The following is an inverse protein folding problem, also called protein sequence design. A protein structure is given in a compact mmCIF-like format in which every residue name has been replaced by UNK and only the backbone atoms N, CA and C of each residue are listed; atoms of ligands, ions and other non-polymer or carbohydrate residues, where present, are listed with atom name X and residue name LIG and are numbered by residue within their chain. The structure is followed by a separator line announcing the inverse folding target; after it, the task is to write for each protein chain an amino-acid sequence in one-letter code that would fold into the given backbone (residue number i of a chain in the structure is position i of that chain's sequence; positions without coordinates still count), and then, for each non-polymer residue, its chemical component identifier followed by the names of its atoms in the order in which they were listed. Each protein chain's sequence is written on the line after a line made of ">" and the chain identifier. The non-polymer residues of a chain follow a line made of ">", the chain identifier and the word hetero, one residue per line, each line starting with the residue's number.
data_IF_857392032205
#
_entry.id   IF_857392032205
#
_cell.length_a   1.000
_cell.length_b   1.000
_cell.length_c   1.000
_cell.angle_alpha   90.00
_cell.angle_beta   90.00
_cell.angle_gamma   90.00
#
_symmetry.space_group_name_H-M   'P 1'
#
loop_
_entity.id
_entity.type
_entity.pdbx_description
1 polymer ?
#
# COMPACT_ATOMS: atom_id res chain seq x y z
N UNK A 1 20.99 -20.91 7.84
CA UNK A 1 21.03 -22.27 7.82
C UNK A 1 21.69 -22.07 6.01
N UNK A 2 21.51 -21.29 5.16
CA UNK A 2 22.15 -21.12 4.16
C UNK A 2 23.55 -20.95 4.57
N UNK A 3 23.96 -20.09 4.93
CA UNK A 3 25.56 -19.97 5.25
C UNK A 3 26.45 -21.40 5.73
N UNK A 4 25.21 -22.31 6.68
CA UNK A 4 25.98 -23.64 7.18
C UNK A 4 25.99 -24.26 6.31
N UNK A 5 25.67 -24.36 5.15
CA UNK A 5 25.28 -24.76 3.92
C UNK A 5 26.30 -24.65 2.77
N UNK A 6 27.01 -23.53 3.06
CA UNK A 6 28.30 -23.06 2.11
C UNK A 6 27.31 -22.36 1.27
N UNK A 7 26.21 -21.67 1.32
CA UNK A 7 25.91 -21.27 -0.24
C UNK A 7 25.31 -20.15 0.51
N UNK A 8 25.03 -18.92 -0.68
CA UNK A 8 24.91 -17.97 -0.35
C UNK A 8 23.69 -17.26 0.15
N UNK A 9 23.48 -16.17 0.66
CA UNK A 9 22.41 -15.89 1.37
C UNK A 9 21.38 -14.94 0.73
N UNK A 10 20.66 -15.64 -0.18
CA UNK A 10 19.60 -14.90 -1.20
C UNK A 10 18.20 -15.51 -1.64
N UNK A 11 17.74 -14.41 -2.50
CA UNK A 11 16.12 -15.00 -2.62
C UNK A 11 16.34 -16.67 -3.18
N UNK A 12 17.19 -16.44 -4.35
CA UNK A 12 17.13 -17.76 -5.51
C UNK A 12 17.64 -19.02 -4.56
N UNK A 13 18.12 -18.81 -3.38
CA UNK A 13 19.03 -19.75 -2.46
C UNK A 13 17.72 -20.08 -1.44
N UNK A 14 17.05 -18.95 -1.04
CA UNK A 14 15.85 -19.24 0.00
C UNK A 14 14.63 -20.12 -0.95
N UNK A 15 14.56 -19.73 -2.11
CA UNK A 15 13.39 -20.35 -2.71
C UNK A 15 14.24 -21.93 -2.99
N UNK A 16 15.18 -22.27 -3.46
CA UNK A 16 15.45 -23.71 -3.84
C UNK A 16 15.42 -24.50 -2.55
N UNK A 17 16.15 -24.10 -0.96
CA UNK A 17 16.32 -24.49 -0.27
C UNK A 17 14.55 -24.99 0.18
N UNK A 18 13.42 -24.26 -0.14
CA UNK A 18 12.23 -24.81 0.14
C UNK A 18 11.62 -25.95 -0.76
N UNK A 19 12.07 -26.27 -1.95
CA UNK A 19 12.07 -26.52 -2.84
C UNK A 19 12.94 -28.41 -2.41
N UNK A 20 14.13 -27.91 -2.60
CA UNK A 20 15.37 -29.38 -1.73
C UNK A 20 15.04 -29.96 -0.50
N UNK A 21 13.96 -29.20 0.72
CA UNK A 21 13.35 -29.64 1.91
C UNK A 21 12.11 -30.32 1.67
N UNK A 22 11.35 -29.64 0.21
CA UNK A 22 10.19 -30.65 -0.32
C UNK A 22 10.88 -31.91 -1.04
N UNK A 23 11.79 -31.66 -2.19
CA UNK A 23 12.18 -33.24 -2.83
C UNK A 23 12.71 -34.17 -1.84
N UNK A 24 13.20 -33.96 -0.66
CA UNK A 24 14.02 -34.71 0.03
C UNK A 24 12.76 -35.07 1.17
N UNK A 25 11.39 -35.03 1.38
CA UNK A 25 10.85 -35.21 2.14
C UNK A 25 10.96 -34.61 3.52
N UNK A 26 11.80 -33.62 3.67
CA UNK A 26 12.20 -33.64 4.88
C UNK A 26 10.72 -32.57 5.64
N UNK A 27 9.96 -33.07 7.06
CA UNK A 27 9.26 -32.68 7.45
C UNK A 27 9.15 -31.24 8.37
N UNK A 28 8.80 -30.58 7.92
CA UNK A 28 8.91 -28.98 8.29
C UNK A 28 7.47 -28.41 9.47
N UNK A 29 6.77 -29.41 9.87
CA UNK A 29 5.18 -29.11 10.51
C UNK A 29 5.85 -28.56 12.12
N UNK A 30 7.06 -29.56 12.14
CA UNK A 30 8.04 -28.76 13.94
C UNK A 30 8.48 -27.26 14.18
N UNK A 31 8.20 -26.89 13.00
CA UNK A 31 9.15 -25.28 12.75
C UNK A 31 7.43 -24.41 12.58
N UNK A 32 7.56 -24.45 13.63
CA UNK A 32 5.90 -23.61 14.32
C UNK A 32 6.74 -21.76 13.93
N UNK A 33 6.97 -21.05 13.80
CA UNK A 33 7.48 -20.23 13.37
C UNK A 33 7.19 -19.03 12.55
N UNK A 34 7.33 -17.43 13.00
CA UNK A 34 6.37 -16.61 12.52
C UNK A 34 4.96 -15.98 13.85
N UNK A 35 5.07 -16.58 14.56
CA UNK A 35 3.90 -16.21 15.55
C UNK A 35 4.16 -15.31 16.92
N UNK A 36 5.56 -15.37 16.84
CA UNK A 36 6.53 -14.69 17.65
C UNK A 36 5.66 -13.45 18.04
N UNK A 37 4.83 -12.67 17.43
CA UNK A 37 4.27 -11.17 17.63
C UNK A 37 2.58 -11.60 17.01
N UNK A 38 1.91 -12.40 17.03
CA UNK A 38 0.82 -12.95 16.69
C UNK A 38 -0.15 -12.47 17.86
N UNK A 39 -1.17 -11.79 17.77
CA UNK A 39 -1.89 -11.27 18.42
C UNK A 39 -1.06 -10.41 19.70
N UNK A 40 0.00 -10.22 19.25
CA UNK A 40 0.20 -8.78 20.45
C UNK A 40 0.64 -7.39 19.37
N UNK A 41 0.21 -6.52 19.74
CA UNK A 41 0.25 -5.30 18.68
C UNK A 41 1.56 -5.31 19.22
N UNK A 42 2.29 -4.60 17.71
CA UNK A 42 3.65 -4.18 17.12
C UNK A 42 4.33 -3.37 18.28
N UNK A 43 5.67 -3.54 18.80
CA UNK A 43 5.95 -2.68 19.61
C UNK A 43 6.04 -0.94 19.63
N UNK A 44 5.66 -0.80 18.25
CA UNK A 44 5.68 0.78 17.89
C UNK A 44 4.00 1.18 17.46
N UNK A 45 3.93 1.98 18.25
CA UNK A 45 2.30 2.20 17.65
C UNK A 45 1.68 2.83 16.63
N UNK A 46 0.92 3.16 16.06
CA UNK A 46 0.73 3.02 14.77
C UNK A 46 0.29 4.65 14.84
N UNK A 47 0.83 5.17 13.80
CA UNK A 47 0.76 6.46 13.27
C UNK A 47 -0.68 6.87 13.37
N UNK A 48 -1.53 8.16 13.99
CA UNK A 48 -3.02 7.99 13.96
C UNK A 48 -3.22 8.84 12.77
N UNK A 49 -4.40 8.97 12.14
CA UNK A 49 -5.08 9.87 11.06
C UNK A 49 -4.72 11.19 11.06
N UNK A 50 -4.47 12.00 12.18
CA UNK A 50 -3.82 13.26 12.04
C UNK A 50 -2.33 13.14 12.57
N UNK A 51 -1.42 12.28 12.28
CA UNK A 51 -0.16 12.34 11.82
C UNK A 51 0.14 12.19 10.52
N UNK A 52 -0.57 11.24 9.81
CA UNK A 52 -0.80 11.31 8.50
C UNK A 52 -1.06 12.28 8.02
N UNK A 53 -2.08 12.59 8.09
CA UNK A 53 -3.21 13.73 7.07
C UNK A 53 -2.43 14.92 7.04
N UNK A 54 -1.56 15.64 6.88
CA UNK A 54 -0.72 16.77 7.03
C UNK A 54 0.28 17.18 6.06
N UNK A 55 0.64 18.68 5.88
CA UNK A 55 1.44 18.90 5.33
C UNK A 55 2.55 18.80 5.18
N UNK A 56 3.64 18.42 4.41
CA UNK A 56 4.93 18.23 4.48
C UNK A 56 5.87 19.05 3.99
N UNK A 57 6.82 19.86 4.16
CA UNK A 57 7.96 20.52 3.63
C UNK A 57 8.95 20.01 2.99
N UNK A 58 9.11 18.71 3.08
CA UNK A 58 10.53 17.69 2.68
C UNK A 58 9.85 16.27 2.88
N UNK A 59 10.94 15.37 2.51
CA UNK A 59 11.14 14.26 2.36
C UNK A 59 10.74 13.02 1.69
N UNK A 60 9.69 11.74 1.72
CA UNK A 60 9.32 11.06 1.00
C UNK A 60 8.02 11.44 1.42
N UNK A 61 7.31 11.16 0.35
CA UNK A 61 6.04 10.77 -0.07
C UNK A 61 5.47 9.59 0.96
N UNK A 62 4.00 9.47 1.70
CA UNK A 62 3.48 8.81 2.35
C UNK A 62 2.96 7.58 1.80
N UNK A 63 2.94 6.69 1.81
CA UNK A 63 2.39 5.16 1.17
C UNK A 63 1.04 5.72 1.04
N UNK A 64 0.69 5.01 -0.37
CA UNK A 64 -0.80 5.35 -0.31
C UNK A 64 -1.97 4.46 0.58
N UNK A 65 -1.19 3.09 1.13
CA UNK A 65 -2.10 2.43 2.04
C UNK A 65 -1.94 3.28 3.24
N UNK A 66 -1.55 3.88 4.02
CA UNK A 66 -1.39 4.86 4.98
C UNK A 66 -2.45 5.85 5.00
N UNK A 67 -2.34 6.57 3.51
CA UNK A 67 -3.44 7.63 3.59
C UNK A 67 -4.62 6.64 2.94
N UNK A 68 -5.31 5.75 2.83
CA UNK A 68 -6.17 5.47 2.51
C UNK A 68 -6.91 4.94 3.47
N UNK A 69 -5.76 4.46 4.42
CA UNK A 69 -6.50 3.60 6.30
C UNK A 69 -6.87 5.12 7.05
N UNK A 70 -5.79 6.35 6.77
CA UNK A 70 -6.07 7.75 7.78
C UNK A 70 -7.36 8.79 7.24
N UNK A 71 -7.87 8.68 5.73
CA UNK A 71 -8.85 9.08 5.11
C UNK A 71 -10.03 8.15 5.58
N UNK A 72 -10.56 7.02 5.83
CA UNK A 72 -11.46 6.04 6.34
C UNK A 72 -11.85 5.90 7.61
N UNK A 73 -10.20 6.42 8.55
CA UNK A 73 -10.37 6.50 10.15
C UNK A 73 -11.12 8.05 10.36
N UNK A 74 -11.18 8.97 9.34
CA UNK A 74 -11.67 10.33 9.52
C UNK A 74 -12.96 10.40 9.01
N UNK A 75 -13.53 8.87 8.44
CA UNK A 75 -14.81 8.50 8.41
C UNK A 75 -14.84 9.67 6.32
N UNK A 76 -14.09 9.19 6.19
CA UNK A 76 -14.14 9.67 4.28
C UNK A 76 -14.79 8.81 3.71
N UNK A 77 -15.86 8.37 2.95
CA UNK A 77 -16.25 7.17 2.28
C UNK A 77 -15.61 6.60 0.95
N UNK A 78 -15.67 5.77 0.66
CA UNK A 78 -15.12 4.68 -0.11
C UNK A 78 -15.29 4.88 -1.38
N UNK A 79 -15.49 5.93 -2.26
CA UNK A 79 -16.44 6.28 -3.36
C UNK A 79 -15.36 7.10 -3.70
N UNK A 80 -16.10 6.78 -5.25
CA UNK A 80 -14.57 7.73 -6.15
C UNK A 80 -15.66 9.31 -6.17
N UNK A 81 -14.85 10.26 -5.83
CA UNK A 81 -15.17 11.28 -5.75
C UNK A 81 -16.08 12.23 -7.15
N UNK A 82 -15.18 11.56 -8.44
CA UNK A 82 -15.76 11.61 -9.50
C UNK A 82 -16.99 11.31 -10.15
N UNK A 83 -16.96 9.90 -9.57
CA UNK A 83 -18.30 9.27 -10.30
C UNK A 83 -18.87 8.36 -9.16
N UNK A 84 -18.72 8.48 -8.12
CA UNK A 84 -19.63 7.25 -6.98
C UNK A 84 -19.03 6.66 -7.20
N UNK A 85 -18.41 5.80 -7.55
CA UNK A 85 -17.91 4.23 -7.83
C UNK A 85 -17.37 3.81 -6.62
N UNK A 86 -17.79 3.13 -6.20
CA UNK A 86 -17.61 2.33 -4.64
C UNK A 86 -16.37 1.41 -5.19
N UNK A 87 -15.94 0.72 -4.21
CA UNK A 87 -14.60 -0.34 -4.04
C UNK A 87 -14.47 -1.32 -4.51
N UNK A 88 -15.62 -1.56 -5.09
CA UNK A 88 -15.90 -2.77 -6.15
C UNK A 88 -16.24 -2.82 -7.35
N UNK A 89 -15.78 -3.58 -8.31
CA UNK A 89 -16.13 -3.57 -9.83
C UNK A 89 -16.51 -4.79 -10.40
N UNK A 90 -17.78 -4.78 -11.08
CA UNK A 90 -18.08 -6.24 -11.35
C UNK A 90 -17.85 -7.41 -10.04
N UNK A 91 -18.36 -7.05 -8.99
CA UNK A 91 -18.53 -8.09 -7.62
C UNK A 91 -16.98 -8.29 -7.13
N UNK A 92 -15.83 -7.37 -7.91
CA UNK A 92 -14.52 -7.65 -7.39
C UNK A 92 -14.12 -6.54 -6.81
N UNK A 93 -13.09 -6.73 -5.91
CA UNK A 93 -13.05 -5.61 -4.95
C UNK A 93 -11.81 -4.74 -5.51
N UNK A 94 -11.79 -3.81 -6.38
CA UNK A 94 -10.85 -2.96 -6.51
C UNK A 94 -10.36 -1.34 -5.53
N UNK A 95 -9.01 -0.99 -6.10
CA UNK A 95 -8.96 -0.48 -5.21
C UNK A 95 -9.09 1.40 -5.76
N UNK A 96 -9.81 2.15 -5.00
CA UNK A 96 -9.65 3.60 -5.48
C UNK A 96 -8.49 4.14 -5.07
N UNK A 97 -7.86 4.76 -5.83
CA UNK A 97 -6.94 5.56 -5.98
C UNK A 97 -6.60 7.07 -5.23
N UNK A 98 -6.01 7.62 -4.36
CA UNK A 98 -5.36 8.65 -4.25
C UNK A 98 -4.98 9.82 -5.08
N UNK A 99 -6.26 10.32 -5.48
CA UNK A 99 -5.12 11.57 -5.59
C UNK A 99 -4.97 13.11 -5.17
N UNK A 100 -4.33 13.86 -5.25
CA UNK A 100 -3.69 15.14 -4.96
C UNK A 100 -3.98 16.11 -5.27
N UNK A 101 -5.71 16.84 -5.28
CA UNK A 101 -6.01 17.75 -5.83
C UNK A 101 -4.94 18.87 -6.41
N UNK A 102 -4.15 19.56 -5.81
CA UNK A 102 -2.88 20.54 -6.06
C UNK A 102 -2.17 19.88 -6.86
N UNK A 103 -1.96 18.72 -6.93
CA UNK A 103 -0.85 17.88 -7.09
C UNK A 103 0.87 17.76 -6.70
N UNK A 104 0.41 18.36 -5.39
CA UNK A 104 1.72 18.22 -4.89
C UNK A 104 1.42 17.30 -3.87
N UNK A 105 2.57 16.38 -4.22
CA UNK A 105 2.90 14.65 -3.38
C UNK A 105 3.05 14.68 -1.99
N UNK A 106 3.44 15.99 -1.42
CA UNK A 106 3.46 16.08 0.61
C UNK A 106 2.76 16.80 1.45
N UNK A 107 1.85 17.01 0.06
CA UNK A 107 0.34 17.94 0.99
C UNK A 107 -0.71 16.78 0.95
N UNK A 108 -0.41 15.81 2.38
CA UNK A 108 -1.26 14.66 2.33
C UNK A 108 -2.25 15.22 3.43
N UNK A 109 -2.96 16.86 3.56
CA UNK A 109 -3.94 17.28 4.34
C UNK A 109 -5.26 16.47 3.52
N UNK A 110 -6.32 16.35 4.50
CA UNK A 110 -7.51 15.61 4.38
C UNK A 110 -8.67 16.47 3.29
N UNK A 111 -7.91 17.76 3.19
CA UNK A 111 -8.73 17.92 2.41
C UNK A 111 -8.58 18.44 0.71
N UNK A 112 -6.77 18.32 0.54
CA UNK A 112 -6.44 18.12 -0.49
C UNK A 112 -6.29 16.30 -1.07
N UNK A 113 -6.87 16.12 -0.18
CA UNK A 113 -6.80 14.41 -1.05
C UNK A 113 -8.09 13.91 -1.61
N UNK A 114 -8.49 13.40 -2.54
CA UNK A 114 -9.88 12.29 -2.96
C UNK A 114 -9.65 11.14 -3.46
N UNK A 115 -10.44 10.49 -3.35
CA UNK A 115 -10.24 9.05 -3.65
C UNK A 115 -11.04 8.94 -5.22
N UNK A 116 -10.29 8.42 -5.79
CA UNK A 116 -10.56 8.09 -7.63
C UNK A 116 -10.62 6.90 -7.77
N UNK A 117 -11.47 6.39 -9.04
CA UNK A 117 -11.49 5.26 -9.45
C UNK A 117 -10.20 5.20 -10.47
N UNK A 118 -9.64 4.12 -10.86
CA UNK A 118 -8.73 4.35 -11.90
C UNK A 118 -9.50 4.80 -13.28
N UNK A 119 -10.31 5.01 -13.66
CA UNK A 119 -10.51 6.03 -14.68
C UNK A 119 -10.99 7.69 -14.87
N UNK A 120 -11.41 7.59 -13.79
CA UNK A 120 -11.76 8.98 -13.17
C UNK A 120 -10.11 9.83 -13.15
N UNK A 121 -9.17 8.80 -12.30
CA UNK A 121 -8.30 9.04 -11.61
C UNK A 121 -7.03 9.65 -13.05
N UNK A 122 -7.55 8.73 -14.24
CA UNK A 122 -6.78 8.55 -15.86
C UNK A 122 -7.51 10.00 -16.33
N UNK A 123 -8.29 10.81 -16.22
CA UNK A 123 -8.60 12.22 -16.75
C UNK A 123 -8.08 13.24 -15.62
N UNK A 124 -7.49 12.79 -14.92
CA UNK A 124 -6.96 14.75 -13.97
C UNK A 124 -5.76 15.24 -14.28
N UNK A 125 -5.89 15.95 -14.70
CA UNK A 125 -4.63 17.57 -14.89
C UNK A 125 -3.26 16.54 -14.11
N UNK A 126 -3.35 16.10 -12.98
CA UNK A 126 -2.60 15.48 -12.06
C UNK A 126 -1.85 14.28 -12.67
N UNK A 127 -2.21 13.27 -13.56
CA UNK A 127 -2.25 12.37 -13.48
C UNK A 127 -0.78 11.94 -14.04
N UNK A 128 -0.15 10.80 -13.97
CA UNK A 128 1.38 10.15 -14.37
C UNK A 128 2.35 11.47 -14.54
N UNK A 129 2.29 12.46 -14.38
CA UNK A 129 3.22 13.76 -14.28
C UNK A 129 3.23 14.70 -15.60
N UNK A 130 1.72 15.12 -15.83
CA UNK A 130 1.30 16.39 -16.59
C UNK A 130 1.10 15.89 -17.91
N UNK A 131 0.02 14.82 -18.35
CA UNK A 131 -0.47 14.72 -19.40
C UNK A 131 -1.39 16.20 -19.59
N UNK A 132 -0.53 16.99 -20.66
CA UNK A 132 -1.16 18.00 -21.85
C UNK A 132 -2.24 19.01 -21.32
N UNK A 133 -2.06 20.13 -21.00
CA UNK A 133 -3.40 21.10 -21.23
C UNK A 133 -4.68 20.20 -22.00
N UNK A 134 -5.96 20.94 -21.28
CA UNK A 134 -7.45 20.01 -21.82
C UNK A 134 -7.19 20.81 -23.20
N UNK A 135 -7.31 19.89 -24.57
CA UNK A 135 -7.57 20.33 -25.74
C UNK A 135 -8.98 20.74 -25.71
N UNK A 136 -9.40 21.88 -25.67
CA UNK A 136 -10.86 22.43 -26.26
C UNK A 136 -11.20 22.36 -27.52
#
# INVERSE_FOLDING_TARGET
>A
MLRRLLRPDNTRQRTNLKRWIADDGLGTTHFLGQAHMRGRPGTVPARTAADILTKRETGRRTRTTHLRRALREIGVPEECTGCGTGPEWLGRPMTLEVDHINGDRLDDRAQNLRLLCPNCHATTVTWCRGGGRPRL
#
